data_IF_144357803978
#
_entry.id   IF_144357803978
#
_cell.length_a   1.000
_cell.length_b   1.000
_cell.length_c   1.000
_cell.angle_alpha   90.00
_cell.angle_beta   90.00
_cell.angle_gamma   90.00
#
_symmetry.space_group_name_H-M   'P 1'
#
loop_
_entity.id
_entity.type
_entity.pdbx_description
1 polymer ?
#
# COMPACT_ATOMS: atom_id res chain seq x y z
N UNK A 1 -12.49 9.14 -2.19
CA UNK A 1 -10.87 9.21 -2.46
C UNK A 1 -10.52 8.88 -1.09
N UNK A 2 -9.37 7.94 -1.63
CA UNK A 2 -8.66 7.28 -0.42
C UNK A 2 -8.16 8.30 0.38
N UNK A 3 -7.74 8.27 2.04
CA UNK A 3 -7.47 8.76 2.55
C UNK A 3 -5.24 8.39 2.25
N UNK A 4 -4.90 9.07 2.37
CA UNK A 4 -3.28 9.71 2.31
C UNK A 4 -2.48 9.57 3.19
N UNK A 5 -1.55 9.07 3.94
CA UNK A 5 -1.30 9.20 4.82
C UNK A 5 0.41 9.36 4.22
N UNK A 6 1.80 10.55 4.42
CA UNK A 6 2.78 10.79 4.32
C UNK A 6 3.50 9.29 4.85
N UNK A 7 4.97 9.35 3.69
CA UNK A 7 5.76 8.38 3.96
C UNK A 7 6.28 8.09 5.62
N UNK A 8 6.74 9.35 6.34
CA UNK A 8 7.05 9.11 7.17
C UNK A 8 6.23 8.66 8.24
N UNK A 9 4.77 9.37 7.99
CA UNK A 9 3.68 8.66 9.15
C UNK A 9 3.53 6.94 8.87
N UNK A 10 3.39 6.63 7.86
CA UNK A 10 3.61 5.35 7.00
C UNK A 10 4.81 4.55 8.22
N UNK A 11 6.02 5.17 7.68
CA UNK A 11 7.09 4.62 8.47
C UNK A 11 6.93 4.11 9.90
N UNK A 12 6.47 5.56 10.73
CA UNK A 12 6.40 5.45 12.43
C UNK A 12 5.29 4.64 12.95
N UNK A 13 4.46 4.20 11.76
CA UNK A 13 2.96 3.70 12.02
C UNK A 13 3.60 2.16 11.39
N UNK A 14 4.38 1.57 10.50
CA UNK A 14 4.72 0.38 9.80
C UNK A 14 4.12 -0.98 10.26
N UNK A 15 3.96 -1.03 11.83
CA UNK A 15 3.79 -2.42 12.33
C UNK A 15 2.24 -2.46 12.48
N UNK A 16 1.17 -1.15 12.50
CA UNK A 16 -0.10 -1.24 13.20
C UNK A 16 -0.55 -1.43 11.47
N UNK A 17 0.22 -1.28 10.07
CA UNK A 17 -0.69 -1.45 9.16
C UNK A 17 -0.28 -3.47 8.32
N UNK A 18 -1.42 -3.14 7.76
CA UNK A 18 -1.26 -3.99 6.26
C UNK A 18 -0.61 -4.05 5.23
N UNK A 19 0.76 -3.78 4.94
CA UNK A 19 1.06 -2.91 4.05
C UNK A 19 1.03 -3.85 2.69
N UNK A 20 0.27 -3.30 1.60
CA UNK A 20 0.22 -4.26 0.45
C UNK A 20 0.75 -3.14 -0.60
N UNK A 21 2.00 -3.72 -1.17
CA UNK A 21 2.27 -2.75 -2.85
C UNK A 21 1.66 -3.40 -3.80
N UNK A 22 1.10 -2.15 -4.27
CA UNK A 22 0.16 -2.79 -5.54
C UNK A 22 0.50 -2.68 -6.69
N UNK A 23 2.25 -3.09 -7.15
CA UNK A 23 2.98 -2.99 -8.46
C UNK A 23 2.70 -4.06 -8.75
N UNK A 24 3.20 -4.29 -10.26
CA UNK A 24 3.28 -5.76 -10.62
C UNK A 24 4.53 -6.41 -9.96
N UNK A 25 5.19 -7.54 -10.16
CA UNK A 25 6.01 -8.03 -9.77
C UNK A 25 7.17 -7.70 -9.84
N UNK A 26 7.29 -7.94 -11.29
CA UNK A 26 8.80 -7.42 -11.69
C UNK A 26 9.42 -5.87 -11.71
N UNK A 27 8.74 -4.83 -11.31
CA UNK A 27 8.92 -3.61 -10.82
C UNK A 27 9.74 -3.93 -9.73
N UNK A 28 8.29 -4.83 -8.73
CA UNK A 28 9.91 -4.95 -7.28
C UNK A 28 10.68 -5.86 -7.16
N UNK A 29 10.92 -6.97 -8.65
CA UNK A 29 12.12 -7.21 -8.89
C UNK A 29 13.42 -6.40 -8.85
N UNK A 30 12.86 -5.13 -9.34
CA UNK A 30 14.07 -4.35 -9.74
C UNK A 30 14.49 -2.93 -8.72
N UNK A 31 13.15 -2.90 -8.07
CA UNK A 31 12.81 -1.86 -7.09
C UNK A 31 13.08 -2.12 -5.47
N UNK A 32 13.08 -3.40 -5.16
CA UNK A 32 12.56 -3.36 -4.00
C UNK A 32 11.07 -3.07 -3.52
N UNK A 33 10.85 -3.60 -2.57
CA UNK A 33 10.01 -2.99 -1.61
C UNK A 33 10.33 -3.08 0.07
N UNK A 34 8.94 -2.30 0.63
CA UNK A 34 9.01 -2.12 1.64
C UNK A 34 8.92 -3.54 2.44
N UNK A 35 9.89 -3.74 3.27
CA UNK A 35 9.89 -4.78 3.99
C UNK A 35 8.84 -4.94 4.89
N UNK A 36 8.51 -6.37 5.17
CA UNK A 36 7.09 -6.81 5.49
C UNK A 36 5.54 -6.41 4.88
N UNK A 37 5.87 -5.61 3.28
CA UNK A 37 4.70 -5.83 2.86
C UNK A 37 4.10 -6.83 1.74
N UNK A 38 3.05 -7.36 1.39
CA UNK A 38 2.57 -8.26 0.62
C UNK A 38 2.47 -7.87 -0.75
N UNK A 39 2.76 -8.26 -2.19
CA UNK A 39 2.58 -7.92 -3.09
C UNK A 39 1.55 -8.52 -3.98
N UNK A 40 0.35 -7.30 -3.96
CA UNK A 40 -0.93 -7.84 -4.59
C UNK A 40 -0.90 -7.02 -6.01
N UNK A 41 -0.72 -7.17 -6.86
CA UNK A 41 -0.83 -6.60 -7.75
C UNK A 41 -2.03 -5.64 -8.06
N UNK A 42 -2.58 -4.52 -8.26
CA UNK A 42 -3.56 -4.07 -8.51
C UNK A 42 -4.80 -4.20 -9.15
N UNK A 43 -4.81 -4.50 -10.02
CA UNK A 43 -5.97 -5.74 -11.08
C UNK A 43 -6.09 -6.54 -9.97
N UNK A 44 -5.78 -7.72 -9.48
CA UNK A 44 -5.68 -8.39 -8.66
C UNK A 44 -6.50 -8.62 -7.37
N UNK A 45 -5.99 -7.20 -6.39
CA UNK A 45 -6.02 -6.42 -5.43
C UNK A 45 -7.82 -6.70 -5.26
N UNK A 46 -8.52 -5.61 -6.55
CA UNK A 46 -9.39 -5.29 -7.12
C UNK A 46 -10.55 -6.78 -6.92
N UNK A 47 -9.80 -7.56 -7.73
CA UNK A 47 -10.91 -8.47 -8.03
C UNK A 47 -10.52 -9.66 -6.60
N UNK A 48 -9.39 -9.63 -6.27
CA UNK A 48 -9.51 -10.92 -4.42
C UNK A 48 -10.36 -9.46 -3.75
N UNK A 49 -11.03 -8.17 -3.60
CA UNK A 49 -11.70 -7.72 -2.75
C UNK A 49 -13.02 -8.11 -3.15
N UNK A 50 -13.48 -8.53 -4.42
CA UNK A 50 -14.46 -8.16 -5.01
C UNK A 50 -15.13 -9.72 -4.78
N UNK A 51 -14.90 -10.67 -4.85
CA UNK A 51 -14.82 -11.83 -4.41
C UNK A 51 -14.32 -12.48 -2.91
N UNK A 52 -14.36 -11.68 -1.84
CA UNK A 52 -14.14 -12.19 -0.50
C UNK A 52 -12.96 -12.90 -0.16
N UNK A 53 -11.66 -12.69 -0.90
CA UNK A 53 -10.71 -13.61 -0.76
C UNK A 53 -10.01 -12.39 -0.05
N UNK A 54 -10.53 -11.33 0.67
CA UNK A 54 -9.56 -10.39 0.99
C UNK A 54 -10.15 -10.24 2.25
N UNK A 55 -11.04 -10.85 3.09
CA UNK A 55 -12.19 -10.82 4.16
C UNK A 55 -11.66 -10.76 5.25
N UNK A 56 -10.74 -11.76 5.45
CA UNK A 56 -9.36 -12.03 6.99
C UNK A 56 -9.46 -10.18 7.25
N UNK A 57 -8.97 -9.05 6.06
CA UNK A 57 -8.38 -8.02 6.50
C UNK A 57 -9.08 -6.62 6.83
N UNK A 58 -10.45 -7.15 7.10
CA UNK A 58 -11.62 -6.44 7.37
C UNK A 58 -11.67 -5.16 8.93
N UNK A 59 -10.78 -5.90 9.63
CA UNK A 59 -10.84 -5.79 10.61
C UNK A 59 -9.26 -4.82 11.31
N UNK A 60 -8.61 -4.82 10.10
CA UNK A 60 -7.20 -4.40 10.30
C UNK A 60 -7.40 -2.95 9.36
N UNK A 61 -6.55 -2.63 9.59
CA UNK A 61 -5.77 -1.04 8.82
C UNK A 61 -4.93 -1.57 7.84
N UNK A 62 -5.32 -0.96 6.13
CA UNK A 62 -4.71 -1.30 4.52
C UNK A 62 -3.86 -0.79 4.54
N UNK A 63 -2.74 -0.55 4.27
CA UNK A 63 -1.78 0.84 3.49
C UNK A 63 -1.08 0.16 2.01
N UNK A 64 -2.01 0.58 0.99
CA UNK A 64 -1.33 0.46 -0.17
C UNK A 64 -0.81 1.60 -0.79
N UNK A 65 -0.16 0.90 -1.53
CA UNK A 65 1.49 1.58 -2.02
C UNK A 65 1.74 1.31 -3.69
N UNK A 66 1.94 2.52 -4.71
CA UNK A 66 3.07 2.16 -5.87
C UNK A 66 3.87 2.55 -5.95
N UNK A 67 4.72 2.80 -7.20
CA UNK A 67 5.73 4.18 -7.17
C UNK A 67 5.33 5.32 -6.70
N UNK A 68 4.44 5.68 -7.38
CA UNK A 68 4.48 7.22 -7.65
C UNK A 68 2.95 7.66 -6.91
N UNK A 69 2.23 6.32 -6.37
CA UNK A 69 0.86 6.97 -5.70
C UNK A 69 -0.22 6.88 -6.16
N UNK A 70 -0.90 6.58 -7.85
CA UNK A 70 -1.76 7.14 -8.20
C UNK A 70 -2.51 5.30 -7.97
N UNK A 71 -1.39 4.35 -8.33
CA UNK A 71 -2.37 2.89 -8.44
C UNK A 71 -2.24 2.45 -6.77
N UNK A 72 -1.78 3.23 -5.79
CA UNK A 72 -2.32 2.81 -4.56
C UNK A 72 -2.79 3.22 -4.25
N UNK A 73 -3.42 4.48 -4.38
CA UNK A 73 -4.52 5.25 -4.27
C UNK A 73 -5.75 4.37 -4.93
N UNK A 74 -5.67 4.20 -5.80
CA UNK A 74 -6.82 3.60 -6.57
C UNK A 74 -7.29 2.21 -5.65
N UNK A 75 -6.63 1.31 -5.29
CA UNK A 75 -6.36 0.14 -5.01
C UNK A 75 -7.42 0.53 -3.62
N UNK A 76 -6.36 1.17 -2.44
CA UNK A 76 -7.16 2.00 -1.09
C UNK A 76 -8.75 2.00 -1.58
N UNK A 77 -8.80 3.16 -2.37
CA UNK A 77 -10.10 4.33 -2.70
C UNK A 77 -11.11 2.55 -3.52
N UNK A 78 -10.82 1.45 -3.80
CA UNK A 78 -11.52 0.20 -3.94
C UNK A 78 -11.84 -0.83 -2.91
N UNK A 79 -10.62 -0.53 -2.48
CA UNK A 79 -10.83 -1.90 -0.85
C UNK A 79 -12.20 -0.86 -0.09
N UNK A 80 -11.60 0.62 0.12
CA UNK A 80 -12.97 1.49 1.16
C UNK A 80 -14.47 1.47 0.71
N UNK A 81 -14.31 0.91 -0.72
CA UNK A 81 -15.89 0.59 -1.60
C UNK A 81 -16.47 -0.23 -1.10
N UNK A 82 -16.10 -1.62 -0.68
CA UNK A 82 -16.36 -3.56 -0.34
C UNK A 82 -16.36 -3.48 1.22
N UNK A 83 -15.95 -1.98 1.85
CA UNK A 83 -15.66 -2.32 3.50
C UNK A 83 -14.70 -2.28 4.37
N UNK A 84 -13.51 -2.35 3.66
CA UNK A 84 -12.22 -2.39 3.85
C UNK A 84 -11.92 -0.99 4.95
N UNK A 85 -10.73 -0.57 5.57
CA UNK A 85 -10.56 0.30 5.84
C UNK A 85 -9.05 0.21 5.44
N UNK A 86 -8.61 1.42 4.44
CA UNK A 86 -7.60 1.62 3.77
C UNK A 86 -7.14 3.05 3.65
N UNK A 87 -5.90 2.91 3.83
CA UNK A 87 -4.97 4.13 3.30
C UNK A 87 -4.17 4.28 2.09
N UNK A 88 -3.36 5.37 1.42
CA UNK A 88 -2.36 5.09 0.70
C UNK A 88 -1.52 5.67 1.47
N UNK A 89 -0.59 5.60 0.75
CA UNK A 89 0.82 6.40 0.93
C UNK A 89 1.36 7.78 0.05
N UNK A 90 1.14 8.93 0.33
CA UNK A 90 1.52 10.05 -0.74
C UNK A 90 2.35 10.09 -0.99
N UNK A 91 2.77 10.02 -2.53
CA UNK A 91 4.37 9.71 -3.31
C UNK A 91 4.64 8.56 -3.46
N UNK A 92 3.74 7.41 -2.79
CA UNK A 92 4.20 5.85 -2.91
C UNK A 92 5.41 5.59 -2.23
N UNK A 93 6.16 4.43 -3.19
CA UNK A 93 7.22 3.84 -2.53
C UNK A 93 8.40 4.95 -2.86
N UNK A 94 8.30 6.20 -4.30
CA UNK A 94 9.54 6.82 -3.94
C UNK A 94 9.82 7.50 -2.70
N UNK A 95 8.91 8.02 -2.49
CA UNK A 95 8.51 9.17 -1.12
C UNK A 95 8.80 8.53 0.14
N UNK A 96 8.55 6.62 0.39
CA UNK A 96 9.11 6.00 1.32
C UNK A 96 10.54 5.91 0.91
N UNK A 97 11.46 5.77 0.09
CA UNK A 97 12.77 5.85 0.19
C UNK A 97 13.02 6.91 0.22
N UNK A 98 12.81 8.23 -0.24
CA UNK A 98 13.49 9.38 0.48
C UNK A 98 13.44 9.54 1.52
N UNK A 99 11.67 9.13 2.37
CA UNK A 99 11.93 9.45 3.75
C UNK A 99 13.47 8.35 4.36
N UNK A 100 13.19 6.80 4.09
CA UNK A 100 14.55 6.09 4.84
C UNK A 100 16.02 6.81 4.25
N UNK A 101 16.05 7.40 3.43
CA UNK A 101 17.39 8.08 3.24
C UNK A 101 17.57 9.52 4.36
N UNK A 102 16.56 10.16 4.39
CA UNK A 102 16.76 10.85 5.67
C UNK A 102 17.08 10.47 6.87
N UNK A 103 16.58 9.56 7.21
CA UNK A 103 16.59 8.47 8.47
C UNK A 103 17.91 7.99 8.67
N UNK A 104 18.32 8.18 7.92
CA UNK A 104 19.80 6.54 7.74
C UNK A 104 20.96 8.08 7.59
N UNK A 105 21.68 7.76 8.75
CA UNK A 105 22.74 8.58 8.64
C UNK A 105 24.07 7.90 9.43
#
# INVERSE_FOLDING_TARGET
MADKITAKDAAEKKDGFVLIDVREADEIAQDGTIEGAVNIPLGQLIRKGRQGELDDLKGKTICTYCNGGYRGNIGADELNKKGFTAVTIDGGYAAWKEEKKKNTK
#
